data_IF_776474132559
#
_entry.id   IF_776474132559
#
_cell.length_a   1.000
_cell.length_b   1.000
_cell.length_c   1.000
_cell.angle_alpha   90.00
_cell.angle_beta   90.00
_cell.angle_gamma   90.00
#
_symmetry.space_group_name_H-M   'P 1'
#
loop_
_entity.id
_entity.type
_entity.pdbx_description
1 polymer ?
#
# COMPACT_ATOMS: atom_id res chain seq x y z
N UNK A 1 -3.83 5.58 -2.18
CA UNK A 1 -2.71 6.37 -1.51
C UNK A 1 -3.09 7.61 -0.94
N UNK A 2 -2.29 8.09 0.23
CA UNK A 2 -2.33 9.30 0.97
C UNK A 2 -2.34 10.74 -0.48
N UNK A 3 -3.60 10.57 -0.66
CA UNK A 3 -3.85 12.20 -1.28
C UNK A 3 -2.27 13.60 -1.06
N UNK A 4 -1.77 13.02 -2.28
CA UNK A 4 -0.26 13.70 -2.91
C UNK A 4 -0.19 14.51 -1.83
N UNK A 5 0.45 14.86 -0.14
CA UNK A 5 1.07 15.30 0.39
C UNK A 5 2.84 15.11 0.18
N UNK A 6 2.99 14.68 -0.63
CA UNK A 6 4.44 14.22 -1.12
C UNK A 6 4.53 14.05 -2.82
N UNK A 7 4.75 14.85 -3.22
CA UNK A 7 4.44 14.62 -4.89
C UNK A 7 6.30 14.85 -5.30
N UNK A 8 6.50 13.50 -6.00
CA UNK A 8 7.95 13.38 -6.87
C UNK A 8 7.50 14.98 -7.40
N UNK A 9 9.27 15.40 -7.53
CA UNK A 9 9.41 16.64 -8.11
C UNK A 9 9.45 16.81 -9.75
N UNK A 10 9.78 14.85 -10.28
CA UNK A 10 9.94 14.85 -11.64
C UNK A 10 9.92 13.43 -11.28
N UNK A 11 9.58 12.58 -12.80
CA UNK A 11 9.49 11.39 -13.18
C UNK A 11 10.72 11.44 -14.39
N UNK A 12 11.42 9.84 -14.53
CA UNK A 12 12.11 9.52 -15.44
C UNK A 12 11.15 8.35 -16.58
N UNK A 13 11.11 8.77 -17.57
CA UNK A 13 10.35 8.37 -18.51
C UNK A 13 11.50 7.45 -19.59
N UNK A 14 11.15 6.67 -20.15
CA UNK A 14 11.90 6.37 -21.67
C UNK A 14 10.57 6.45 -22.90
N UNK A 15 10.62 7.10 -23.72
CA UNK A 15 9.87 7.50 -24.81
C UNK A 15 9.39 6.19 -25.55
N UNK A 16 10.24 4.98 -25.64
CA UNK A 16 10.15 4.12 -26.46
C UNK A 16 9.54 2.82 -25.88
N UNK A 17 9.64 2.65 -24.84
CA UNK A 17 8.73 2.14 -24.07
C UNK A 17 7.15 1.69 -24.19
N UNK A 18 6.82 0.43 -24.86
CA UNK A 18 5.35 0.33 -24.56
C UNK A 18 4.53 0.34 -23.40
N UNK A 19 5.26 -0.02 -22.30
CA UNK A 19 4.70 -0.49 -21.12
C UNK A 19 3.91 1.08 -20.43
N UNK A 20 4.14 2.23 -20.64
CA UNK A 20 3.55 3.85 -20.30
C UNK A 20 2.40 3.88 -21.37
N UNK A 21 2.35 3.23 -22.68
CA UNK A 21 0.88 3.33 -22.91
C UNK A 21 -0.03 2.84 -23.18
N UNK A 22 -0.13 1.94 -21.54
CA UNK A 22 -1.20 0.97 -21.66
C UNK A 22 -2.85 1.74 -20.97
N UNK A 23 -4.04 1.69 -21.65
CA UNK A 23 -5.15 2.08 -21.18
C UNK A 23 -5.16 2.02 -19.62
N UNK A 24 -6.04 3.07 -19.22
CA UNK A 24 -6.85 2.97 -17.95
C UNK A 24 -7.50 1.63 -17.41
N UNK A 25 -6.64 0.99 -16.18
CA UNK A 25 -7.43 -0.57 -15.46
C UNK A 25 -7.87 0.35 -13.95
N UNK A 26 -9.06 0.21 -13.82
CA UNK A 26 -9.40 0.35 -12.76
C UNK A 26 -8.88 -1.00 -12.00
N UNK A 27 -8.62 -0.20 -10.50
CA UNK A 27 -8.20 -0.98 -9.50
C UNK A 27 -9.45 -2.37 -9.19
N UNK A 28 -8.75 -3.55 -9.73
CA UNK A 28 -9.91 -4.38 -9.01
C UNK A 28 -10.87 -4.70 -7.69
N UNK A 29 -9.71 -4.67 -6.75
CA UNK A 29 -10.11 -4.59 -5.06
C UNK A 29 -9.24 -3.24 -4.69
N UNK A 30 -10.14 -2.62 -3.72
CA UNK A 30 -9.59 -0.93 -3.24
C UNK A 30 -8.80 -1.50 -2.26
N UNK A 31 -7.97 -0.47 -1.67
CA UNK A 31 -7.02 -0.53 -0.73
C UNK A 31 -7.67 -0.84 0.61
N UNK A 32 -8.79 0.37 1.10
CA UNK A 32 -9.83 0.10 1.90
C UNK A 32 -10.08 -1.48 2.19
N UNK A 33 -10.76 -2.20 0.72
CA UNK A 33 -11.34 -3.32 1.60
C UNK A 33 -9.76 -4.72 1.83
N UNK A 34 -9.15 -4.24 1.61
CA UNK A 34 -8.02 -4.90 2.13
C UNK A 34 -7.16 -4.93 3.58
N UNK A 35 -7.22 -3.45 3.66
CA UNK A 35 -7.31 -2.88 5.50
C UNK A 35 -8.24 -3.12 5.86
N UNK A 36 -9.67 -3.48 6.03
CA UNK A 36 -10.53 -4.08 6.53
C UNK A 36 -10.68 -5.36 6.75
N UNK A 37 -10.05 -5.78 5.58
CA UNK A 37 -9.95 -7.76 6.04
C UNK A 37 -8.37 -7.86 6.54
N UNK A 38 -7.58 -7.53 6.69
CA UNK A 38 -6.26 -7.36 7.47
C UNK A 38 -6.74 -6.64 8.65
N UNK A 39 -7.72 -5.90 9.29
CA UNK A 39 -7.89 -6.07 11.06
C UNK A 39 -9.06 -6.68 11.15
N UNK A 40 -9.65 -7.18 10.07
CA UNK A 40 -10.98 -8.32 10.51
C UNK A 40 -10.54 -9.61 10.92
N UNK A 41 -9.38 -10.23 10.32
CA UNK A 41 -9.25 -11.44 9.95
C UNK A 41 -8.84 -12.15 11.43
N UNK A 42 -7.52 -11.29 11.56
CA UNK A 42 -7.28 -11.93 12.93
C UNK A 42 -7.61 -11.17 14.47
N UNK A 43 -8.86 -10.45 14.40
CA UNK A 43 -9.51 -10.19 15.15
C UNK A 43 -10.14 -11.21 15.53
N UNK A 44 -11.28 -11.74 14.59
CA UNK A 44 -12.21 -12.85 14.82
C UNK A 44 -11.25 -14.24 15.02
N UNK A 45 -10.30 -14.30 14.59
CA UNK A 45 -9.08 -15.26 14.62
C UNK A 45 -8.68 -15.11 16.45
N UNK A 46 -8.42 -13.98 16.69
CA UNK A 46 -7.60 -14.12 17.91
C UNK A 46 -8.89 -14.56 19.56
N UNK A 47 -10.08 -14.30 18.61
CA UNK A 47 -11.59 -14.73 19.50
C UNK A 47 -11.72 -16.18 19.63
N UNK A 48 -11.65 -16.89 18.55
CA UNK A 48 -11.71 -18.09 18.32
C UNK A 48 -10.52 -18.76 18.78
N UNK A 49 -9.41 -18.27 19.00
CA UNK A 49 -8.19 -19.51 19.35
C UNK A 49 -8.46 -19.45 21.13
N UNK A 50 -8.93 -18.11 21.49
CA UNK A 50 -8.99 -18.36 23.28
C UNK A 50 -10.56 -18.85 23.32
N UNK A 51 -11.22 -18.94 22.60
CA UNK A 51 -11.98 -19.99 22.96
C UNK A 51 -12.05 -21.30 22.95
N UNK A 52 -11.10 -21.94 21.58
CA UNK A 52 -10.78 -23.51 21.21
C UNK A 52 -9.77 -23.88 22.10
N UNK A 53 -8.93 -23.27 22.40
CA UNK A 53 -7.78 -23.13 23.37
C UNK A 53 -7.44 -22.79 24.43
N UNK A 54 -7.84 -23.65 25.28
CA UNK A 54 -7.40 -22.87 26.90
C UNK A 54 -6.48 -22.84 26.94
N UNK A 55 -5.83 -21.80 27.90
CA UNK A 55 -4.28 -21.91 28.25
C UNK A 55 -3.72 -23.05 29.13
N UNK A 56 -3.23 -23.86 28.91
CA UNK A 56 -2.49 -24.56 29.43
C UNK A 56 -1.56 -24.68 31.01
N UNK A 57 -1.18 -23.53 31.29
CA UNK A 57 -1.10 -22.98 32.18
C UNK A 57 -1.22 -22.03 33.40
N UNK A 58 -2.66 -22.23 33.27
CA UNK A 58 -3.38 -21.61 34.59
C UNK A 58 -3.76 -22.33 35.59
N UNK A 59 -3.48 -22.71 36.34
CA UNK A 59 -4.34 -23.61 37.67
C UNK A 59 -5.80 -23.07 38.03
N UNK A 60 -5.62 -22.14 37.28
CA UNK A 60 -7.13 -21.00 38.01
C UNK A 60 -8.09 -21.10 36.87
N UNK A 61 -9.29 -21.49 36.96
CA UNK A 61 -10.69 -21.22 35.84
C UNK A 61 -10.53 -19.87 35.98
N UNK A 62 -10.06 -19.01 35.08
CA UNK A 62 -10.15 -17.41 34.49
C UNK A 62 -11.78 -16.78 34.95
N UNK A 63 -12.20 -16.20 35.68
CA UNK A 63 -13.65 -15.88 35.85
C UNK A 63 -13.87 -15.32 34.90
N UNK A 64 -12.94 -14.89 33.84
CA UNK A 64 -13.33 -13.66 32.41
C UNK A 64 -12.29 -14.44 31.12
N UNK A 65 -12.71 -15.97 30.58
CA UNK A 65 -11.61 -15.60 29.79
C UNK A 65 -11.80 -14.66 28.43
N UNK A 66 -13.25 -14.17 28.13
CA UNK A 66 -13.51 -13.16 27.24
C UNK A 66 -12.59 -11.81 26.89
N UNK A 67 -12.51 -11.66 28.71
CA UNK A 67 -11.82 -10.09 28.79
C UNK A 67 -9.98 -10.60 29.14
N UNK A 68 -9.39 -12.00 29.07
CA UNK A 68 -8.12 -12.13 28.70
C UNK A 68 -7.90 -12.01 27.34
N UNK A 69 -8.74 -12.75 26.49
CA UNK A 69 -8.68 -12.84 24.58
C UNK A 69 -8.64 -11.14 24.25
N UNK A 70 -9.62 -10.63 24.76
CA UNK A 70 -9.94 -9.25 24.76
C UNK A 70 -8.74 -7.98 24.82
N UNK A 71 -7.86 -8.30 25.75
CA UNK A 71 -6.90 -7.65 26.30
C UNK A 71 -5.67 -8.27 25.56
N UNK A 72 -4.99 -9.51 24.85
CA UNK A 72 -4.87 -9.91 23.95
C UNK A 72 -4.75 -9.73 22.25
N UNK A 73 -6.10 -9.46 22.25
CA UNK A 73 -6.62 -9.29 20.89
C UNK A 73 -6.10 -7.43 20.22
N UNK A 74 -6.48 -6.80 21.82
CA UNK A 74 -5.77 -5.15 21.99
C UNK A 74 -4.66 -4.95 21.63
N UNK A 75 -3.57 -5.32 21.99
CA UNK A 75 -2.75 -5.72 21.73
C UNK A 75 -1.71 -5.68 20.52
N UNK A 76 -2.51 -6.67 20.14
CA UNK A 76 -2.25 -7.30 19.10
C UNK A 76 -2.58 -6.65 17.60
N UNK A 77 -3.92 -5.89 17.51
CA UNK A 77 -4.14 -5.25 17.17
C UNK A 77 -3.51 -3.76 16.85
N UNK A 78 -3.03 -3.34 18.48
CA UNK A 78 -2.18 -2.13 18.55
C UNK A 78 -0.93 -2.45 17.42
N UNK A 79 -0.36 -3.80 17.62
CA UNK A 79 1.14 -3.85 16.82
C UNK A 79 0.99 -4.00 15.33
N UNK A 80 -0.01 -4.53 15.38
CA UNK A 80 -0.93 -4.26 13.86
C UNK A 80 -0.35 -3.37 13.22
N UNK A 81 -1.55 -2.44 13.35
CA UNK A 81 -1.57 -1.31 13.40
C UNK A 81 -0.29 0.08 13.40
N UNK A 82 0.25 -0.41 14.31
CA UNK A 82 1.58 0.30 14.57
C UNK A 82 3.07 0.08 13.31
N UNK A 83 2.74 -1.08 13.21
CA UNK A 83 3.59 -2.15 11.95
C UNK A 83 2.65 -1.75 10.88
N UNK A 84 1.44 -1.30 10.80
CA UNK A 84 1.43 -1.12 9.31
C UNK A 84 1.27 0.31 9.06
N UNK A 85 1.30 0.99 10.22
CA UNK A 85 1.46 2.35 9.75
C UNK A 85 3.12 2.93 9.24
N UNK A 86 3.70 1.94 9.90
CA UNK A 86 5.68 2.08 9.98
C UNK A 86 5.47 1.59 8.20
N UNK A 87 5.23 0.23 7.97
CA UNK A 87 5.39 -0.02 6.48
C UNK A 87 4.87 0.74 5.35
N UNK A 88 3.45 1.54 5.91
CA UNK A 88 2.77 2.48 4.84
C UNK A 88 3.49 3.68 4.74
N UNK A 89 4.23 4.06 5.79
CA UNK A 89 5.21 5.24 5.64
C UNK A 89 6.39 5.10 4.47
N UNK A 90 6.95 3.66 4.81
CA UNK A 90 8.17 3.35 4.44
C UNK A 90 7.63 3.04 2.84
N UNK A 91 6.62 2.31 2.74
CA UNK A 91 5.83 2.15 1.10
C UNK A 91 5.96 3.21 0.14
N UNK A 92 4.98 4.28 1.33
CA UNK A 92 5.49 5.90 0.77
C UNK A 92 6.81 6.65 0.23
N UNK A 93 7.63 6.37 1.38
CA UNK A 93 8.69 7.08 1.19
C UNK A 93 9.50 6.90 0.04
N UNK A 94 9.74 4.94 -0.09
CA UNK A 94 10.02 4.58 -1.14
C UNK A 94 9.46 5.18 -2.64
N UNK A 95 8.20 5.43 -2.66
CA UNK A 95 7.55 5.97 -3.62
C UNK A 95 7.56 6.93 -4.22
N UNK A 96 8.29 7.98 -3.56
CA UNK A 96 8.74 9.40 -3.67
C UNK A 96 10.31 9.11 -3.98
N UNK A 97 11.04 8.53 -3.49
CA UNK A 97 12.15 8.63 -4.22
C UNK A 97 12.45 7.56 -5.34
N UNK A 98 11.73 6.42 -5.75
CA UNK A 98 11.95 6.19 -6.60
C UNK A 98 11.81 7.09 -8.08
N UNK A 99 10.00 7.54 -7.53
CA UNK A 99 9.54 8.53 -8.79
C UNK A 99 9.61 7.81 -10.21
N UNK A 100 9.34 6.95 -10.58
CA UNK A 100 8.63 5.89 -11.87
C UNK A 100 7.53 5.74 -12.27
N UNK A 101 7.01 6.06 -13.47
CA UNK A 101 6.01 6.13 -13.85
C UNK A 101 5.14 4.99 -14.02
N UNK A 102 3.78 5.39 -14.43
CA UNK A 102 2.86 4.43 -13.98
C UNK A 102 2.62 4.28 -15.47
N UNK A 103 2.53 2.91 -16.05
CA UNK A 103 1.55 2.14 -17.36
C UNK A 103 0.55 3.51 -18.24
N UNK A 104 0.01 3.90 -17.31
CA UNK A 104 -1.36 4.93 -17.56
C UNK A 104 -0.71 6.48 -17.13
N UNK A 105 0.40 6.49 -17.24
CA UNK A 105 0.98 8.36 -17.36
C UNK A 105 0.99 8.48 -18.75
N UNK A 106 1.14 8.01 -20.38
CA UNK A 106 0.80 9.04 -21.03
C UNK A 106 -0.02 9.36 -21.51
N UNK A 107 -1.22 8.08 -20.99
CA UNK A 107 -2.17 8.36 -21.67
C UNK A 107 -3.57 10.19 -20.36
N UNK A 108 -2.50 9.95 -19.54
CA UNK A 108 -3.37 11.39 -18.52
C UNK A 108 -2.47 12.10 -18.56
N UNK A 109 -1.34 12.68 -18.29
CA UNK A 109 -0.10 13.58 -18.41
C UNK A 109 -0.63 13.91 -19.83
N UNK A 110 -0.09 12.78 -21.10
CA UNK A 110 0.35 13.82 -22.27
C UNK A 110 1.44 14.65 -22.43
N UNK A 111 2.68 14.35 -22.28
CA UNK A 111 4.19 14.84 -22.01
C UNK A 111 3.90 15.74 -23.64
N UNK A 112 4.31 16.57 -23.45
CA UNK A 112 4.74 17.66 -24.81
C UNK A 112 6.41 17.81 -24.60
N UNK A 113 6.91 16.75 -25.37
CA UNK A 113 8.32 16.56 -25.24
C UNK A 113 8.63 16.75 -26.71
N UNK A 114 10.00 17.26 -26.49
CA UNK A 114 10.38 17.72 -27.94
C UNK A 114 11.20 16.48 -28.51
N UNK A 115 10.97 16.56 -29.82
CA UNK A 115 11.76 15.21 -30.35
C UNK A 115 13.32 15.03 -29.82
N UNK A 116 14.09 16.40 -29.40
CA UNK A 116 15.48 15.83 -29.30
C UNK A 116 15.29 14.93 -27.26
N UNK A 117 14.38 15.54 -26.89
CA UNK A 117 14.05 14.82 -25.59
C UNK A 117 13.74 13.71 -25.56
N UNK A 118 13.14 13.17 -26.34
CA UNK A 118 12.46 12.10 -26.41
C UNK A 118 13.62 10.91 -27.58
N UNK A 119 14.71 11.19 -28.42
CA UNK A 119 15.98 10.96 -28.76
C UNK A 119 17.02 10.03 -27.56
N UNK A 120 16.81 10.69 -26.45
CA UNK A 120 17.43 10.32 -25.25
C UNK A 120 16.83 9.08 -24.05
N UNK A 121 17.92 7.96 -24.32
CA UNK A 121 16.84 6.93 -23.23
C UNK A 121 16.28 6.44 -22.28
N UNK A 122 16.38 8.03 -21.71
CA UNK A 122 15.70 8.48 -20.16
C UNK A 122 15.77 9.82 -20.34
N UNK A 123 14.30 10.57 -20.18
CA UNK A 123 13.63 12.30 -20.15
C UNK A 123 13.26 11.88 -18.57
N UNK A 124 13.48 13.34 -18.39
CA UNK A 124 12.83 13.84 -16.86
C UNK A 124 11.85 14.65 -17.79
N UNK A 125 10.68 14.40 -16.57
CA UNK A 125 9.26 14.88 -17.40
C UNK A 125 8.81 15.48 -15.43
N UNK A 126 8.51 16.70 -16.15
CA UNK A 126 7.92 17.45 -14.69
C UNK A 126 6.37 17.28 -14.62
N UNK A 127 5.59 17.90 -13.74
CA UNK A 127 4.00 18.64 -13.70
C UNK A 127 4.40 19.46 -14.97
N UNK A 128 5.01 20.32 -15.09
CA UNK A 128 4.87 21.61 -16.31
C UNK A 128 4.72 21.08 -17.95
N UNK A 129 5.20 20.09 -17.71
CA UNK A 129 5.61 19.73 -19.35
C UNK A 129 3.88 18.37 -19.47
N UNK A 130 3.36 18.23 -18.41
CA UNK A 130 2.08 17.77 -18.53
C UNK A 130 0.70 18.80 -19.19
N UNK A 131 0.05 18.22 -20.50
CA UNK A 131 -0.57 18.96 -21.36
C UNK A 131 -2.55 18.31 -20.00
N UNK A 132 -2.77 17.44 -19.56
CA UNK A 132 -3.72 17.46 -18.36
C UNK A 132 -4.79 17.20 -19.35
N UNK A 133 -5.13 16.30 -20.36
CA UNK A 133 -6.58 16.34 -21.11
C UNK A 133 -7.46 16.28 -20.41
N UNK A 134 -7.36 15.86 -19.25
CA UNK A 134 -8.70 14.90 -18.50
C UNK A 134 -8.78 16.20 -17.29
N UNK A 135 -7.88 17.32 -17.20
CA UNK A 135 -8.01 18.46 -16.17
C UNK A 135 -7.81 17.96 -14.72
N UNK A 136 -7.28 16.72 -14.41
CA UNK A 136 -7.00 16.02 -13.16
C UNK A 136 -6.48 17.29 -12.25
N UNK A 137 -6.80 17.01 -11.03
CA UNK A 137 -6.29 17.80 -9.78
C UNK A 137 -4.94 16.90 -10.11
N UNK A 138 -3.88 17.93 -9.49
CA UNK A 138 -2.52 17.49 -9.26
C UNK A 138 -2.04 16.41 -8.80
N UNK A 139 -2.76 16.60 -7.37
CA UNK A 139 -2.36 14.78 -6.72
C UNK A 139 -2.21 13.63 -7.29
N UNK A 140 -4.06 13.70 -8.38
CA UNK A 140 -3.74 12.64 -9.10
C UNK A 140 -2.81 12.54 -10.05
N UNK A 141 -2.60 13.35 -10.88
CA UNK A 141 -1.66 13.64 -11.69
C UNK A 141 -0.13 13.38 -11.35
N UNK A 142 0.08 13.36 -10.42
CA UNK A 142 1.63 13.30 -9.08
C UNK A 142 1.30 11.79 -8.87
N UNK A 143 0.29 11.07 -9.00
CA UNK A 143 -0.22 9.62 -8.71
C UNK A 143 0.33 8.68 -9.92
N UNK A 144 0.16 9.27 -11.12
CA UNK A 144 0.73 8.31 -12.30
C UNK A 144 2.18 8.69 -12.46
N UNK A 145 2.89 9.62 -11.85
CA UNK A 145 4.18 10.09 -11.56
C UNK A 145 5.44 9.03 -10.58
N UNK A 146 4.31 7.57 -9.92
CA UNK A 146 5.34 7.21 -9.21
C UNK A 146 4.26 5.45 -9.07
N UNK A 147 5.05 4.89 -10.08
CA UNK A 147 4.02 3.66 -9.94
C UNK A 147 4.80 2.55 -8.91
N UNK A 148 5.72 2.40 -8.84
CA UNK A 148 6.77 1.49 -7.67
C UNK A 148 7.13 2.07 -6.21
N UNK A 149 6.97 0.94 -5.02
CA UNK A 149 6.49 0.03 -4.80
C UNK A 149 4.66 0.13 -5.14
N UNK A 150 4.17 -1.08 -5.24
CA UNK A 150 2.84 -1.10 -4.86
C UNK A 150 2.34 -1.09 -3.56
N UNK A 151 1.28 -0.04 -3.41
CA UNK A 151 0.79 -0.44 -2.24
C UNK A 151 0.03 -1.68 -1.50
N UNK A 152 -0.45 -2.07 -2.65
CA UNK A 152 -1.52 -3.50 -2.40
C UNK A 152 -0.29 -4.62 -2.03
N UNK A 153 0.45 -4.51 -2.93
CA UNK A 153 1.81 -5.71 -2.47
C UNK A 153 1.85 -5.94 -0.93
N UNK A 154 2.49 -4.24 -0.71
CA UNK A 154 2.90 -4.34 0.54
C UNK A 154 2.18 -4.54 1.68
N UNK A 155 1.03 -3.80 2.13
CA UNK A 155 0.10 -4.40 2.81
C UNK A 155 -0.50 -6.18 2.64
N UNK A 156 -0.62 -6.59 1.41
CA UNK A 156 -0.75 -7.73 1.53
C UNK A 156 0.21 -8.86 1.90
N UNK A 157 1.55 -8.70 1.61
CA UNK A 157 2.89 -9.69 2.31
C UNK A 157 2.76 -9.10 3.50
N UNK A 158 3.02 -7.96 4.52
CA UNK A 158 2.50 -7.47 5.87
C UNK A 158 1.39 -8.24 6.62
N UNK A 159 0.13 -8.04 5.55
CA UNK A 159 -0.53 -8.64 6.63
C UNK A 159 -0.72 -9.98 7.17
N UNK A 160 -0.06 -11.00 5.49
CA UNK A 160 -0.28 -12.52 5.53
C UNK A 160 0.98 -13.14 6.47
N UNK A 161 1.84 -12.27 6.80
CA UNK A 161 3.28 -12.59 7.46
C UNK A 161 2.65 -12.22 9.06
N UNK A 162 2.15 -11.32 9.54
CA UNK A 162 2.15 -11.08 10.88
C UNK A 162 0.58 -11.88 11.68
N UNK A 163 -0.22 -11.95 10.07
CA UNK A 163 -1.58 -13.32 10.48
C UNK A 163 -1.10 -14.85 10.83
N UNK A 164 -0.01 -15.41 10.02
CA UNK A 164 0.55 -16.51 10.02
C UNK A 164 1.13 -16.19 11.74
N UNK A 165 2.43 -15.30 11.88
CA UNK A 165 2.95 -15.24 13.02
C UNK A 165 1.68 -15.50 14.44
N UNK A 166 0.51 -15.02 13.77
CA UNK A 166 -0.54 -15.04 14.83
C UNK A 166 -1.12 -16.43 14.72
N UNK A 167 -0.73 -16.90 14.16
CA UNK A 167 -1.06 -19.02 14.47
C UNK A 167 -0.56 -19.73 15.02
N UNK A 168 0.87 -19.41 15.12
CA UNK A 168 1.91 -20.21 16.46
C UNK A 168 1.76 -18.89 17.59
N UNK A 169 1.19 -18.37 18.49
CA UNK A 169 1.40 -17.79 19.66
C UNK A 169 2.02 -18.99 20.22
N UNK A 170 3.83 -18.55 20.13
CA UNK A 170 4.86 -18.84 21.41
C UNK A 170 4.43 -18.85 22.59
N UNK A 171 3.51 -20.08 22.80
CA UNK A 171 3.79 -20.21 24.48
C UNK A 171 4.85 -20.05 25.14
#
# INVERSE_FOLDING_TARGET
>A
MLLGVVSPSHTTISCSDPLIHREIRKETVPISLLFTLSFIVPFFKMLIVEWVVPPASSPTPSKTPLRAGLRRARRYLGDLFVGGLFMYFTTDLIKTVVGEARPNFWALCQPNLTEHQCGQMYTKVTWEDCTNPYNLRHWRLAETMKSFPSGHASISVFSSIRGCGALFPAW
#
